data_IF_387699861759
#
_entry.id   IF_387699861759
#
_cell.length_a   1.000
_cell.length_b   1.000
_cell.length_c   1.000
_cell.angle_alpha   90.00
_cell.angle_beta   90.00
_cell.angle_gamma   90.00
#
_symmetry.space_group_name_H-M   'P 1'
#
loop_
_entity.id
_entity.type
_entity.pdbx_description
1 polymer ?
#
# COMPACT_ATOMS: atom_id res chain seq x y z
N UNK A 1 15.78 1.82 2.50
CA UNK A 1 15.43 2.86 1.28
C UNK A 1 14.76 1.70 0.45
N UNK A 2 13.44 1.93 -0.24
CA UNK A 2 12.03 1.30 -1.03
C UNK A 2 12.10 2.08 -2.07
N UNK A 3 11.78 0.95 -3.26
CA UNK A 3 10.99 1.59 -4.36
C UNK A 3 9.52 1.84 -4.60
N UNK A 4 8.98 0.99 -3.77
CA UNK A 4 7.48 0.62 -3.15
C UNK A 4 7.09 0.59 -1.88
N UNK A 5 6.14 1.43 -1.60
CA UNK A 5 5.56 1.35 -0.62
C UNK A 5 4.21 0.83 -0.85
N UNK A 6 3.70 -0.56 0.07
CA UNK A 6 2.47 -0.35 0.11
C UNK A 6 1.49 -0.61 1.87
N UNK A 7 0.42 0.29 1.64
CA UNK A 7 0.12 0.81 3.05
C UNK A 7 -1.31 -0.03 2.94
N UNK A 8 -1.19 -1.40 4.30
CA UNK A 8 -2.55 -2.38 3.50
C UNK A 8 -3.27 -2.28 5.02
N UNK A 9 -4.72 -1.59 4.94
CA UNK A 9 -5.21 -1.68 6.48
C UNK A 9 -5.00 -0.67 7.48
N UNK A 10 -3.93 0.35 7.62
CA UNK A 10 -3.12 1.12 7.89
C UNK A 10 -3.71 2.63 8.18
N UNK A 11 -3.34 3.59 9.03
CA UNK A 11 -3.63 4.77 9.43
C UNK A 11 -2.77 5.34 10.13
N UNK A 12 -1.39 4.85 9.56
CA UNK A 12 -0.04 5.24 10.55
C UNK A 12 0.37 6.68 10.19
N UNK A 13 0.07 7.13 11.50
CA UNK A 13 -0.47 8.74 12.11
C UNK A 13 1.18 9.40 11.91
N UNK A 14 2.30 9.27 11.58
CA UNK A 14 3.26 10.12 11.61
C UNK A 14 4.18 10.06 9.78
N UNK A 15 3.20 10.86 9.19
CA UNK A 15 3.59 11.27 7.91
C UNK A 15 5.43 11.63 7.83
N UNK A 16 5.62 12.05 8.45
CA UNK A 16 7.34 12.20 8.40
C UNK A 16 8.28 11.31 8.00
N UNK A 17 7.63 9.95 8.39
CA UNK A 17 8.58 9.23 8.18
C UNK A 17 7.89 8.04 7.04
N UNK A 18 7.17 8.74 6.50
CA UNK A 18 6.96 7.99 5.04
C UNK A 18 7.54 8.52 3.95
N UNK A 19 7.95 7.85 3.04
CA UNK A 19 8.86 8.17 2.11
C UNK A 19 8.15 9.16 1.03
N UNK A 20 8.68 10.26 0.37
CA UNK A 20 7.76 11.22 -0.34
C UNK A 20 7.97 11.37 -1.87
N UNK A 21 9.23 10.21 -2.05
CA UNK A 21 9.39 9.63 -4.15
C UNK A 21 9.64 8.44 -4.05
N UNK A 22 8.61 7.97 -3.54
CA UNK A 22 8.74 6.63 -4.32
C UNK A 22 6.77 6.32 -4.70
N UNK A 23 6.79 4.90 -5.43
CA UNK A 23 5.94 4.52 -6.06
C UNK A 23 4.72 4.22 -4.29
N UNK A 24 3.70 4.79 -4.43
CA UNK A 24 2.70 4.21 -3.15
C UNK A 24 1.05 3.62 -3.47
N UNK A 25 1.02 2.58 -2.95
CA UNK A 25 -0.45 2.00 -3.09
C UNK A 25 -1.11 1.42 -1.89
N UNK A 26 -2.00 2.05 -1.62
CA UNK A 26 -2.98 1.63 -0.24
C UNK A 26 -4.30 0.91 -0.91
N UNK A 27 -4.46 0.19 0.54
CA UNK A 27 -5.69 -0.96 0.25
C UNK A 27 -6.17 -0.21 1.50
N UNK A 28 -7.37 0.07 1.82
CA UNK A 28 -8.33 0.31 3.31
C UNK A 28 -9.80 0.21 2.62
N UNK A 29 -10.69 -0.41 3.49
CA UNK A 29 -11.94 -0.47 3.78
C UNK A 29 -12.72 0.72 3.70
N UNK A 30 -12.24 2.05 5.06
CA UNK A 30 -12.53 2.93 5.31
C UNK A 30 -12.18 4.27 4.10
N UNK A 31 -13.05 4.28 2.73
CA UNK A 31 -12.28 5.32 2.32
C UNK A 31 -11.50 6.97 2.91
N UNK A 32 -11.93 7.43 4.07
CA UNK A 32 -12.08 8.47 4.19
C UNK A 32 -9.86 8.34 4.65
N UNK A 33 -9.38 7.33 4.81
CA UNK A 33 -7.98 6.60 4.98
C UNK A 33 -7.60 7.13 3.37
N UNK A 34 -7.79 6.70 2.55
CA UNK A 34 -7.17 6.98 1.48
C UNK A 34 -6.52 7.72 1.28
N UNK A 35 -5.56 8.47 0.81
CA UNK A 35 -4.66 9.46 1.25
C UNK A 35 -4.73 10.49 2.05
N UNK A 36 -4.72 9.91 2.96
CA UNK A 36 -5.04 10.57 4.00
C UNK A 36 -3.76 11.34 5.11
N UNK A 37 -2.52 10.62 4.37
CA UNK A 37 -1.26 10.37 5.50
C UNK A 37 -0.42 10.84 3.95
N UNK A 38 -0.32 10.90 2.76
CA UNK A 38 0.26 10.16 1.57
C UNK A 38 -0.44 10.27 0.17
N UNK A 39 0.67 11.35 -0.23
CA UNK A 39 -0.28 11.10 -2.14
C UNK A 39 0.21 9.78 -2.64
N UNK A 40 -0.83 9.28 -2.90
CA UNK A 40 -1.20 7.87 -3.74
C UNK A 40 -0.81 7.89 -5.02
N UNK A 41 -0.05 6.84 -5.54
CA UNK A 41 0.02 6.65 -7.00
C UNK A 41 -1.45 5.39 -7.17
N UNK A 42 -1.52 4.34 -6.37
CA UNK A 42 -2.98 3.72 -6.65
C UNK A 42 -3.63 3.80 -4.99
N UNK A 43 -4.73 3.82 -5.16
CA UNK A 43 -5.42 3.51 -3.88
C UNK A 43 -6.79 2.51 -4.69
N UNK A 44 -7.03 1.43 -3.71
CA UNK A 44 -7.55 0.21 -3.53
C UNK A 44 -8.93 0.44 -2.14
N UNK A 45 -10.04 0.90 -2.90
CA UNK A 45 -10.97 0.80 -1.59
C UNK A 45 -11.32 -0.40 -1.48
N UNK A 46 -11.39 -1.47 -0.44
CA UNK A 46 -11.39 -2.82 -0.05
C UNK A 46 -11.15 -3.31 1.15
N UNK A 47 -11.84 -4.44 1.16
CA UNK A 47 -11.54 -5.36 2.44
C UNK A 47 -9.44 -5.89 1.98
N UNK A 48 -9.00 -5.41 2.36
CA UNK A 48 -7.30 -6.14 2.69
C UNK A 48 -7.16 -7.45 2.35
N UNK A 49 -8.18 -8.57 2.85
CA UNK A 49 -7.84 -9.64 2.73
C UNK A 49 -8.53 -10.11 1.52
N UNK A 50 -9.62 -9.57 0.66
CA UNK A 50 -10.30 -10.16 -0.77
C UNK A 50 -9.10 -9.53 -0.81
N UNK A 51 -8.61 -8.33 -1.36
CA UNK A 51 -7.68 -7.95 -1.96
C UNK A 51 -6.65 -8.67 -2.19
N UNK A 52 -6.11 -9.20 -1.56
CA UNK A 52 -4.50 -9.58 -1.06
C UNK A 52 -4.96 -11.43 -1.50
N UNK A 53 -6.00 -11.84 -1.73
CA UNK A 53 -6.50 -13.01 -2.04
C UNK A 53 -6.91 -13.27 -3.37
N UNK A 54 -7.18 -11.80 -4.57
CA UNK A 54 -7.10 -11.72 -5.74
C UNK A 54 -5.76 -11.70 -6.44
N UNK A 55 -4.65 -10.72 -5.66
CA UNK A 55 -3.32 -10.27 -5.89
C UNK A 55 -2.56 -11.38 -5.69
N UNK A 56 -2.32 -12.08 -4.95
CA UNK A 56 -1.44 -12.86 -4.53
C UNK A 56 -1.12 -13.99 -5.77
N UNK A 57 -2.11 -14.64 -6.26
CA UNK A 57 -1.96 -15.82 -7.95
C UNK A 57 -1.36 -14.83 -8.70
N UNK A 58 -1.64 -13.42 -8.80
CA UNK A 58 -0.95 -12.28 -9.99
C UNK A 58 0.08 -11.93 -9.84
N UNK A 59 0.57 -12.34 -8.88
CA UNK A 59 2.50 -11.69 -8.81
C UNK A 59 2.99 -12.88 -8.40
N UNK A 60 4.24 -13.13 -9.32
CA UNK A 60 5.82 -13.74 -8.82
C UNK A 60 6.09 -13.57 -7.79
N UNK A 61 6.94 -14.83 -7.14
CA UNK A 61 7.90 -14.77 -6.27
C UNK A 61 8.95 -14.20 -6.47
N UNK A 62 9.64 -12.94 -6.05
CA UNK A 62 10.87 -12.53 -6.04
C UNK A 62 11.75 -13.78 -5.50
N UNK A 63 12.45 -14.48 -6.19
CA UNK A 63 13.79 -15.22 -5.79
C UNK A 63 14.92 -14.90 -5.46
N UNK A 64 15.32 -13.62 -5.87
CA UNK A 64 16.11 -12.21 -4.80
C UNK A 64 15.62 -11.59 -3.84
N UNK A 65 16.49 -11.74 -2.76
CA UNK A 65 16.16 -11.22 -1.22
C UNK A 65 16.88 -9.87 -1.15
N UNK A 66 17.41 -9.74 -2.06
CA UNK A 66 18.08 -8.14 -2.05
C UNK A 66 17.11 -6.87 -2.67
#
# INVERSE_FOLDING_TARGET
ECDLLLLIGTDFPYNAFLPNDVKIAQIDVRPEHLGRRSKLDLAVWGDARETLRCLIPRVKEKKNRR
#
